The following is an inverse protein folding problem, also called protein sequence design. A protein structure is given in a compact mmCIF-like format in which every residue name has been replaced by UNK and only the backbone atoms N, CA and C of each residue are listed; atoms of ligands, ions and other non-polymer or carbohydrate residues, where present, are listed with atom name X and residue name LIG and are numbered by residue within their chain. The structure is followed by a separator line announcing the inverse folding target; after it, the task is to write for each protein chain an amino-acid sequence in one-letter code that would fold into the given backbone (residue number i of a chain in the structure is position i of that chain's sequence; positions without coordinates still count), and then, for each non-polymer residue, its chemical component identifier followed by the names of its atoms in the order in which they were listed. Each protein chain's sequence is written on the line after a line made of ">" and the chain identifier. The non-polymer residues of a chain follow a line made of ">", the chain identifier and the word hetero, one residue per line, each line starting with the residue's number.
data_IF_373918798389
#
_entry.id   IF_373918798389
#
_cell.length_a   1.000
_cell.length_b   1.000
_cell.length_c   1.000
_cell.angle_alpha   90.00
_cell.angle_beta   90.00
_cell.angle_gamma   90.00
#
_symmetry.space_group_name_H-M   'P 1'
#
loop_
_entity.id
_entity.type
_entity.pdbx_description
1 polymer ?
#
# COMPACT_ATOMS: atom_id res chain seq x y z
N UNK A 1 -15.75 -19.91 1.03
CA UNK A 1 -15.21 -18.25 0.36
C UNK A 1 -13.67 -18.46 0.49
N UNK A 2 -12.84 -18.29 -0.50
CA UNK A 2 -11.63 -18.21 -0.47
C UNK A 2 -11.28 -16.75 0.55
N UNK A 3 -10.10 -17.31 1.17
CA UNK A 3 -9.83 -15.87 1.70
C UNK A 3 -9.37 -14.78 1.40
N UNK A 4 -8.63 -14.56 -0.14
CA UNK A 4 -9.05 -13.81 -1.07
C UNK A 4 -10.47 -12.71 -1.34
N UNK A 5 -11.64 -13.61 -1.80
CA UNK A 5 -12.62 -13.14 -1.65
C UNK A 5 -13.47 -12.72 -0.49
N UNK A 6 -13.26 -12.57 0.42
CA UNK A 6 -13.62 -12.42 1.60
C UNK A 6 -13.11 -11.28 2.04
N UNK A 7 -11.57 -10.65 1.67
CA UNK A 7 -11.03 -9.42 1.94
C UNK A 7 -11.58 -8.30 0.75
N UNK A 8 -11.38 -8.98 0.01
CA UNK A 8 -11.93 -8.12 -1.46
C UNK A 8 -13.66 -7.67 -1.36
N UNK A 9 -14.40 -8.67 -0.82
CA UNK A 9 -15.98 -8.51 -0.67
C UNK A 9 -15.99 -7.42 0.42
N UNK A 10 -14.81 -7.25 1.31
CA UNK A 10 -15.23 -6.18 2.54
C UNK A 10 -14.35 -4.81 2.22
N UNK A 11 -14.31 -4.66 0.83
CA UNK A 11 -13.57 -3.35 0.20
C UNK A 11 -12.11 -3.28 0.67
N UNK A 12 -10.98 -4.46 0.95
CA UNK A 12 -9.79 -4.24 1.14
C UNK A 12 -9.53 -4.11 -0.38
N UNK A 13 -8.38 -3.30 -0.94
CA UNK A 13 -7.86 -2.79 -2.31
C UNK A 13 -6.47 -3.65 -2.50
N UNK A 14 -5.55 -3.81 -1.80
CA UNK A 14 -4.58 -4.15 -1.32
C UNK A 14 -4.03 -4.63 -0.32
N UNK A 15 -2.90 -5.59 -0.38
CA UNK A 15 -2.25 -6.43 1.40
C UNK A 15 -0.74 -5.59 0.98
N UNK A 16 -0.40 -5.58 2.04
CA UNK A 16 1.07 -5.25 2.53
C UNK A 16 1.72 -5.92 3.98
N UNK A 17 2.55 -5.87 4.36
CA UNK A 17 3.23 -6.31 5.53
C UNK A 17 3.24 -5.25 6.80
N UNK A 18 3.38 -4.19 6.17
CA UNK A 18 3.82 -3.20 7.44
C UNK A 18 2.95 -2.16 8.12
N UNK A 19 1.56 -1.63 7.08
CA UNK A 19 0.80 -0.61 7.62
C UNK A 19 0.46 -0.92 8.89
N UNK A 20 -0.21 -2.14 8.97
CA UNK A 20 -0.91 -2.49 10.29
C UNK A 20 -0.19 -2.19 11.90
N UNK A 21 1.47 -2.70 12.30
CA UNK A 21 2.00 -2.40 12.40
C UNK A 21 2.60 -1.07 12.49
N UNK A 22 2.98 0.07 11.55
CA UNK A 22 2.98 1.27 11.67
C UNK A 22 2.23 2.41 12.59
N UNK A 23 0.44 1.82 11.98
CA UNK A 23 -0.39 2.34 12.77
C UNK A 23 -0.80 2.30 14.35
N UNK A 24 -0.84 0.91 14.27
CA UNK A 24 -0.65 0.22 16.01
C UNK A 24 0.43 1.34 16.50
N UNK A 25 1.68 1.51 16.39
CA UNK A 25 2.83 2.24 17.26
C UNK A 25 2.20 3.30 16.66
N UNK A 26 1.69 4.02 15.73
CA UNK A 26 1.71 5.40 16.12
C UNK A 26 0.54 5.87 16.94
N UNK A 27 -0.58 5.17 16.89
CA UNK A 27 -1.80 4.90 17.79
C UNK A 27 -1.41 4.86 19.07
N UNK A 28 -0.15 3.64 19.55
CA UNK A 28 0.09 3.62 20.70
C UNK A 28 0.96 5.12 21.15
N UNK A 29 1.82 5.61 20.70
CA UNK A 29 2.27 7.10 20.57
C UNK A 29 1.69 8.18 20.85
N UNK A 30 0.23 8.03 20.17
CA UNK A 30 -0.32 9.37 19.86
C UNK A 30 0.02 10.55 18.99
N UNK A 31 1.01 9.87 17.73
CA UNK A 31 1.42 10.27 16.12
C UNK A 31 0.59 10.25 15.35
N UNK A 32 0.21 11.10 14.40
CA UNK A 32 -0.29 11.65 13.58
C UNK A 32 0.84 10.40 12.20
N UNK A 33 -0.11 9.57 11.31
CA UNK A 33 0.37 8.93 10.51
C UNK A 33 -0.42 8.53 9.41
N UNK A 34 0.29 8.38 7.98
CA UNK A 34 -0.11 8.05 7.07
C UNK A 34 0.56 7.13 6.26
N UNK A 35 -0.16 6.54 5.03
CA UNK A 35 0.51 5.23 4.30
C UNK A 35 -0.19 5.66 2.98
N UNK A 36 0.94 5.34 1.65
CA UNK A 36 0.36 5.34 0.59
C UNK A 36 1.32 4.04 -0.10
N UNK A 37 0.69 3.47 -0.82
CA UNK A 37 1.60 2.35 -1.46
C UNK A 37 1.34 2.52 -3.06
N UNK A 38 2.44 2.04 -3.68
CA UNK A 38 2.24 1.89 -5.36
C UNK A 38 1.93 0.04 -5.20
N UNK A 39 1.21 -0.25 -6.41
CA UNK A 39 0.61 -1.62 -6.50
C UNK A 39 1.70 -2.36 -7.78
N UNK A 40 2.50 -3.26 -7.33
CA UNK A 40 3.58 -3.89 -8.08
C UNK A 40 3.40 -4.88 -8.38
N UNK A 41 2.11 -5.43 -8.20
CA UNK A 41 1.61 -7.13 -8.41
C UNK A 41 0.18 -7.17 -8.53
N UNK A 42 -0.30 -8.22 -9.15
CA UNK A 42 -1.87 -8.03 -8.77
C UNK A 42 -2.13 -9.53 -8.94
N UNK A 43 -2.85 -9.55 -7.54
CA UNK A 43 -2.96 -11.35 -7.36
C UNK A 43 -4.64 -11.29 -7.72
N UNK A 44 -4.91 -12.07 -8.09
CA UNK A 44 -6.46 -12.78 -8.48
C UNK A 44 -7.19 -13.95 -8.50
N UNK A 45 -8.15 -13.97 -8.66
CA UNK A 45 -8.71 -15.66 -8.55
C UNK A 45 -7.76 -16.86 -9.92
N UNK A 46 -6.98 -16.31 -10.74
CA UNK A 46 -6.66 -16.63 -11.48
C UNK A 46 -4.83 -17.11 -11.39
N UNK A 47 -4.39 -16.83 -9.75
CA UNK A 47 -3.28 -16.36 -9.70
C UNK A 47 -2.49 -15.03 -9.42
N UNK A 48 -1.05 -14.87 -9.14
CA UNK A 48 0.00 -14.09 -9.20
C UNK A 48 0.46 -13.37 -10.25
N UNK A 49 0.18 -12.02 -10.75
CA UNK A 49 0.94 -11.36 -11.54
C UNK A 49 2.01 -10.29 -11.62
N UNK A 50 3.16 -10.89 -11.14
CA UNK A 50 4.09 -9.81 -10.74
C UNK A 50 4.93 -8.60 -11.82
N UNK A 51 4.40 -7.35 -11.73
CA UNK A 51 5.40 -6.24 -12.29
C UNK A 51 6.25 -5.78 -11.65
N UNK A 52 6.71 -5.94 -10.59
CA UNK A 52 7.51 -4.91 -9.15
C UNK A 52 8.93 -4.71 -10.26
N UNK A 53 9.54 -5.04 -11.34
CA UNK A 53 10.08 -4.75 -12.20
C UNK A 53 9.74 -4.00 -13.60
N UNK A 54 8.74 -3.42 -13.86
CA UNK A 54 8.25 -3.23 -14.48
C UNK A 54 8.29 -1.52 -14.37
N UNK A 55 8.43 -1.00 -15.43
CA UNK A 55 9.14 0.86 -15.52
C UNK A 55 8.04 1.74 -14.99
N UNK A 56 6.87 1.09 -15.39
CA UNK A 56 5.68 2.08 -14.44
C UNK A 56 5.48 1.85 -12.75
N UNK A 57 5.92 0.78 -12.69
CA UNK A 57 5.94 0.72 -11.20
C UNK A 57 6.69 1.69 -10.63
N UNK A 58 8.20 1.63 -11.09
CA UNK A 58 9.11 2.63 -10.53
C UNK A 58 8.55 3.84 -10.90
N UNK A 59 8.17 4.28 -11.87
CA UNK A 59 7.81 6.02 -12.34
C UNK A 59 6.43 6.02 -11.31
N UNK A 60 5.33 5.31 -11.17
CA UNK A 60 5.01 5.45 -10.01
C UNK A 60 5.38 5.95 -8.35
N UNK A 61 6.48 5.00 -8.16
CA UNK A 61 6.98 4.97 -6.53
C UNK A 61 7.69 6.13 -6.62
N UNK A 62 8.59 6.96 -8.12
CA UNK A 62 9.05 8.53 -7.90
C UNK A 62 7.87 8.97 -7.75
N UNK A 63 6.84 9.32 -7.99
CA UNK A 63 5.32 9.83 -7.95
C UNK A 63 4.94 9.99 -6.51
N UNK A 64 5.11 8.88 -6.15
CA UNK A 64 4.79 8.38 -4.53
C UNK A 64 5.65 9.32 -3.71
N UNK A 65 6.78 9.09 -3.96
CA UNK A 65 8.07 9.91 -3.22
C UNK A 65 8.06 11.29 -3.33
N UNK A 66 7.26 12.16 -4.67
CA UNK A 66 7.39 13.46 -4.51
C UNK A 66 5.81 13.54 -3.59
N UNK A 67 5.02 13.21 -3.46
CA UNK A 67 3.92 13.78 -2.84
C UNK A 67 3.99 13.50 -1.52
N UNK A 68 4.53 12.10 -1.22
CA UNK A 68 5.04 12.04 0.29
C UNK A 68 6.17 13.23 0.79
N UNK A 69 6.92 13.80 -0.08
CA UNK A 69 7.94 14.88 0.08
C UNK A 69 6.78 16.35 0.33
N UNK A 70 6.07 16.76 -0.43
CA UNK A 70 5.00 17.14 -0.21
C UNK A 70 4.39 17.65 0.76
N UNK A 71 3.60 16.53 1.33
CA UNK A 71 2.88 16.22 2.89
C UNK A 71 3.64 16.49 3.51
N UNK A 72 4.82 15.82 4.04
CA UNK A 72 5.52 16.26 4.72
C UNK A 72 6.08 17.51 5.17
N UNK A 73 6.53 18.10 4.04
CA UNK A 73 7.14 19.47 3.98
C UNK A 73 5.93 20.48 4.16
N UNK A 74 4.86 20.57 4.49
CA UNK A 74 3.71 21.04 4.75
C UNK A 74 2.96 20.90 6.22
N UNK A 75 3.74 20.46 6.82
CA UNK A 75 3.53 19.44 7.72
C UNK A 75 4.28 20.39 9.69
#
# INVERSE_FOLDING_TARGET
>A
MGKFRRFRDSGVLAVDMETSAIFAVAKYRGVEVASAQVISDILTERGWFPAFHERYVRESAEVLLKAALEALSKS
#
